data_IF_761861302202
#
_entry.id   IF_761861302202
#
_cell.length_a   1.000
_cell.length_b   1.000
_cell.length_c   1.000
_cell.angle_alpha   90.00
_cell.angle_beta   90.00
_cell.angle_gamma   90.00
#
_symmetry.space_group_name_H-M   'P 1'
#
loop_
_entity.id
_entity.type
_entity.pdbx_description
1 polymer ?
#
# COMPACT_ATOMS: atom_id res chain seq x y z
N UNK A 1 20.23 -29.86 20.35
CA UNK A 1 18.99 -29.44 19.91
C UNK A 1 18.81 -28.32 19.21
N UNK A 2 19.05 -27.03 20.08
CA UNK A 2 18.91 -25.80 19.83
C UNK A 2 19.50 -24.87 18.51
N UNK A 3 20.50 -25.95 18.04
CA UNK A 3 21.22 -24.76 16.90
C UNK A 3 20.98 -25.40 15.79
N UNK A 4 20.47 -26.82 15.80
CA UNK A 4 19.15 -27.38 14.27
C UNK A 4 18.15 -26.88 13.84
N UNK A 5 17.47 -25.98 14.88
CA UNK A 5 16.42 -25.65 15.21
C UNK A 5 16.41 -24.15 14.89
N UNK A 6 17.60 -23.63 15.05
CA UNK A 6 18.30 -21.53 14.18
C UNK A 6 18.75 -22.00 12.95
N UNK A 7 18.98 -23.31 12.66
CA UNK A 7 19.73 -23.52 11.11
C UNK A 7 18.50 -23.86 10.35
N UNK A 8 17.14 -24.47 10.95
CA UNK A 8 16.04 -24.47 9.34
C UNK A 8 15.60 -23.22 9.50
N UNK A 9 15.38 -22.52 10.48
CA UNK A 9 14.80 -20.92 10.48
C UNK A 9 15.34 -20.42 9.69
N UNK A 10 16.74 -20.18 9.48
CA UNK A 10 17.50 -19.43 8.77
C UNK A 10 17.37 -19.94 7.29
N UNK A 11 17.29 -21.04 7.32
CA UNK A 11 17.54 -21.51 5.66
C UNK A 11 15.83 -21.61 5.21
N UNK A 12 14.67 -21.40 5.98
CA UNK A 12 13.49 -21.20 5.71
C UNK A 12 13.67 -19.76 5.30
N UNK A 13 13.82 -18.56 5.84
CA UNK A 13 14.40 -17.28 5.24
C UNK A 13 14.76 -16.91 4.61
N UNK A 14 16.45 -17.62 4.06
CA UNK A 14 16.83 -17.51 3.01
C UNK A 14 15.74 -18.00 1.69
N UNK A 15 15.24 -18.86 1.23
CA UNK A 15 14.62 -19.80 0.70
C UNK A 15 13.06 -18.51 -0.13
N UNK A 16 12.44 -17.69 0.88
CA UNK A 16 11.31 -17.37 0.87
C UNK A 16 11.36 -16.10 0.85
N UNK A 17 11.78 -15.19 -0.45
CA UNK A 17 11.40 -13.60 -0.17
C UNK A 17 9.86 -13.15 -0.60
N UNK A 18 9.55 -12.91 0.75
CA UNK A 18 7.79 -12.26 0.44
C UNK A 18 7.72 -11.17 -0.91
N UNK A 19 8.52 -10.56 -1.24
CA UNK A 19 8.98 -9.61 -1.80
C UNK A 19 8.68 -10.13 -3.74
N UNK A 20 8.73 -10.83 -3.99
CA UNK A 20 8.96 -11.46 -5.28
C UNK A 20 7.33 -12.35 -5.48
N UNK A 21 6.42 -12.80 -4.29
CA UNK A 21 5.03 -12.90 -4.37
C UNK A 21 4.19 -11.40 -4.47
N UNK A 22 4.43 -10.19 -4.45
CA UNK A 22 4.01 -8.86 -4.54
C UNK A 22 3.86 -8.88 -6.38
N UNK A 23 4.70 -9.34 -7.30
CA UNK A 23 4.40 -8.99 -8.79
C UNK A 23 2.85 -9.74 -8.98
N UNK A 24 2.51 -10.69 -8.31
CA UNK A 24 1.04 -11.13 -8.36
C UNK A 24 0.25 -9.92 -8.02
N UNK A 25 0.15 -8.87 -7.17
CA UNK A 25 -1.01 -7.87 -6.85
C UNK A 25 -0.55 -6.83 -7.47
N UNK A 26 0.14 -6.85 -8.85
CA UNK A 26 0.20 -5.40 -9.71
C UNK A 26 -0.38 -5.92 -11.07
N UNK A 27 -0.80 -4.55 -11.82
CA UNK A 27 -1.93 -4.78 -12.96
C UNK A 27 -0.84 -5.47 -14.15
N UNK A 28 0.55 -4.90 -13.96
CA UNK A 28 1.49 -5.23 -14.93
C UNK A 28 2.69 -5.90 -13.95
N UNK A 29 2.86 -7.46 -13.80
CA UNK A 29 3.68 -7.71 -13.13
C UNK A 29 5.29 -7.98 -13.95
N UNK A 30 5.79 -6.85 -14.70
CA UNK A 30 7.00 -6.39 -15.22
C UNK A 30 7.00 -5.20 -14.51
N UNK A 31 6.28 -4.76 -14.07
CA UNK A 31 6.88 -3.57 -12.92
C UNK A 31 7.66 -3.72 -11.94
N UNK A 32 7.05 -5.21 -11.53
CA UNK A 32 7.77 -5.67 -9.99
C UNK A 32 9.40 -6.76 -10.71
N UNK A 33 10.27 -5.65 -11.01
CA UNK A 33 10.95 -6.43 -11.12
C UNK A 33 12.28 -6.44 -10.31
N UNK A 34 13.44 -7.39 -10.45
CA UNK A 34 14.43 -7.86 -9.55
C UNK A 34 15.11 -6.81 -9.00
N UNK A 35 15.38 -5.62 -9.24
CA UNK A 35 15.43 -4.26 -8.82
C UNK A 35 14.95 -3.48 -7.86
N UNK A 36 13.57 -3.43 -8.23
CA UNK A 36 12.17 -2.81 -7.41
C UNK A 36 12.30 -3.93 -6.12
N UNK A 37 12.16 -5.46 -6.57
CA UNK A 37 12.13 -6.34 -5.53
C UNK A 37 13.28 -6.00 -4.09
N UNK A 38 14.71 -6.20 -4.66
CA UNK A 38 15.89 -5.81 -4.05
C UNK A 38 15.97 -4.03 -3.18
N UNK A 39 15.07 -3.26 -4.31
CA UNK A 39 14.87 -1.84 -3.36
C UNK A 39 13.84 -1.93 -2.09
N UNK A 40 12.93 -2.67 -2.27
CA UNK A 40 11.88 -2.82 -1.20
C UNK A 40 12.41 -3.55 -0.35
N UNK A 41 13.02 -4.76 -0.51
CA UNK A 41 13.02 -5.82 0.27
C UNK A 41 14.33 -5.43 0.99
N UNK A 42 14.88 -5.00 0.65
CA UNK A 42 16.23 -4.22 1.35
C UNK A 42 16.33 -3.75 3.18
N UNK A 43 15.18 -2.99 3.34
CA UNK A 43 15.38 -2.48 5.12
C UNK A 43 14.63 -3.55 5.59
N UNK A 44 14.25 -4.45 4.91
CA UNK A 44 13.26 -5.58 6.03
C UNK A 44 14.69 -6.36 6.31
N UNK A 45 15.35 -6.77 5.23
CA UNK A 45 16.50 -7.99 5.42
C UNK A 45 17.45 -7.30 6.02
N UNK A 46 18.20 -6.03 5.91
CA UNK A 46 18.94 -5.42 6.41
C UNK A 46 18.66 -5.11 7.95
N UNK A 47 17.59 -4.78 8.59
CA UNK A 47 17.19 -5.03 9.52
C UNK A 47 17.09 -6.30 10.32
N UNK A 48 16.75 -7.34 9.81
CA UNK A 48 16.64 -8.51 10.32
C UNK A 48 15.28 -8.31 10.95
N UNK A 49 14.40 -7.77 11.07
CA UNK A 49 13.11 -7.74 10.90
C UNK A 49 12.02 -7.97 10.86
N UNK A 50 11.94 -9.10 10.08
CA UNK A 50 11.34 -9.29 9.50
C UNK A 50 9.27 -9.30 9.87
N UNK A 51 9.57 -9.53 11.20
CA UNK A 51 8.65 -9.28 12.39
C UNK A 51 7.72 -7.97 12.20
N UNK A 52 8.23 -6.99 11.80
CA UNK A 52 7.64 -5.78 11.74
C UNK A 52 6.57 -5.73 10.95
N UNK A 53 7.10 -6.13 9.33
CA UNK A 53 6.23 -6.76 8.18
C UNK A 53 4.88 -7.14 8.34
N UNK A 54 4.96 -8.20 9.38
CA UNK A 54 4.12 -8.97 9.52
C UNK A 54 2.99 -8.50 10.85
N UNK A 55 3.69 -7.64 11.81
CA UNK A 55 2.98 -6.93 12.72
C UNK A 55 1.90 -5.73 12.32
N UNK A 56 2.84 -4.71 11.17
CA UNK A 56 1.73 -3.77 10.40
C UNK A 56 0.27 -4.94 10.03
N UNK A 57 0.70 -6.12 9.04
CA UNK A 57 0.04 -6.96 8.50
C UNK A 57 -1.72 -6.99 9.11
N UNK A 58 -1.32 -7.35 10.85
CA UNK A 58 -1.96 -7.83 11.86
C UNK A 58 -2.89 -6.38 12.75
N UNK A 59 -2.22 -5.67 12.26
CA UNK A 59 -2.56 -4.22 12.37
C UNK A 59 -4.09 -3.45 11.52
N UNK A 60 -4.64 -4.25 10.67
CA UNK A 60 -5.41 -4.13 9.48
C UNK A 60 -6.23 -4.90 9.95
N UNK A 61 -7.87 -4.10 10.08
CA UNK A 61 -9.01 -4.21 10.94
C UNK A 61 -9.72 -5.92 9.70
N UNK A 62 -9.58 -6.54 10.20
CA UNK A 62 -10.42 -7.65 9.27
C UNK A 62 -12.27 -7.56 9.26
N UNK A 63 -12.75 -7.08 10.36
CA UNK A 63 -13.80 -7.06 10.91
C UNK A 63 -13.86 -5.99 11.87
N UNK A 64 -15.39 -5.57 12.01
CA UNK A 64 -15.80 -4.44 13.31
C UNK A 64 -15.06 -4.62 14.94
N UNK A 65 -14.95 -6.16 15.55
CA UNK A 65 -14.32 -6.75 16.36
C UNK A 65 -12.83 -6.21 16.49
N UNK A 66 -12.31 -6.55 15.65
CA UNK A 66 -10.51 -5.98 15.35
C UNK A 66 -10.25 -5.26 16.41
N UNK A 67 -9.12 -5.38 17.10
CA UNK A 67 -8.61 -4.21 18.45
C UNK A 67 -8.20 -3.05 17.53
N UNK A 68 -8.03 -2.58 16.39
CA UNK A 68 -7.92 -1.91 15.78
C UNK A 68 -8.81 -0.91 14.93
N UNK A 69 -9.56 -1.65 14.71
CA UNK A 69 -10.84 -1.18 14.16
C UNK A 69 -11.35 0.01 15.40
N UNK A 70 -11.70 0.66 15.77
CA UNK A 70 -12.10 2.11 16.74
C UNK A 70 -11.40 2.85 16.19
N UNK A 71 -9.85 2.56 16.00
CA UNK A 71 -8.70 3.72 15.54
C UNK A 71 -9.38 3.92 14.27
N UNK A 72 -9.25 2.85 13.52
CA UNK A 72 -9.73 3.09 11.94
C UNK A 72 -10.62 4.31 11.50
N UNK A 73 -12.06 3.64 12.53
CA UNK A 73 -12.93 4.70 12.49
C UNK A 73 -12.50 5.99 12.90
N UNK A 74 -12.22 6.38 13.66
CA UNK A 74 -11.87 7.58 14.41
C UNK A 74 -11.49 8.15 13.23
N UNK A 75 -10.17 7.55 12.71
CA UNK A 75 -9.27 8.19 11.04
C UNK A 75 -10.39 8.56 10.10
N UNK A 76 -10.97 7.49 9.77
CA UNK A 76 -12.09 8.03 9.06
C UNK A 76 -13.19 9.38 9.04
N UNK A 77 -13.66 9.49 10.15
CA UNK A 77 -14.51 10.35 10.92
C UNK A 77 -13.67 11.68 10.97
N UNK A 78 -12.46 11.89 11.03
CA UNK A 78 -11.75 12.88 10.96
C UNK A 78 -11.39 13.23 9.62
N UNK A 79 -10.97 12.26 8.88
CA UNK A 79 -10.65 12.34 7.28
C UNK A 79 -12.06 13.16 6.34
N UNK A 80 -13.00 12.65 6.73
CA UNK A 80 -14.64 13.01 6.52
C UNK A 80 -14.52 14.94 6.76
N UNK A 81 -13.89 15.52 7.61
CA UNK A 81 -14.07 16.28 8.42
C UNK A 81 -12.86 17.38 7.39
N UNK A 82 -12.10 16.92 6.95
CA UNK A 82 -11.15 17.90 5.75
C UNK A 82 -11.73 18.52 4.97
N UNK A 83 -11.18 19.91 4.92
CA UNK A 83 -11.65 21.02 3.79
C UNK A 83 -10.26 21.05 2.77
N UNK A 84 -9.58 20.05 2.35
CA UNK A 84 -8.53 20.53 1.47
C UNK A 84 -9.00 19.77 -0.19
N UNK A 85 -8.11 20.44 -1.18
CA UNK A 85 -8.08 20.14 -2.23
C UNK A 85 -7.38 18.36 -1.96
N UNK A 86 -8.34 17.48 -2.80
CA UNK A 86 -7.39 16.31 -2.98
C UNK A 86 -7.79 15.87 -4.00
N UNK A 87 -6.83 14.66 -4.50
CA UNK A 87 -6.96 14.05 -6.16
C UNK A 87 -7.20 12.55 -5.39
N UNK A 88 -7.76 11.74 -5.98
CA UNK A 88 -7.46 9.90 -5.79
C UNK A 88 -7.07 9.81 -7.41
N UNK A 89 -6.22 9.04 -7.22
CA UNK A 89 -5.67 8.19 -8.38
C UNK A 89 -5.53 6.66 -7.96
N UNK A 90 -6.54 5.79 -8.21
CA UNK A 90 -6.74 4.11 -8.36
C UNK A 90 -6.42 3.54 -8.96
N UNK A 91 -5.81 1.89 -8.39
CA UNK A 91 -5.69 1.39 -9.41
C UNK A 91 -6.13 0.12 -9.64
N UNK A 92 -7.04 0.16 -10.05
CA UNK A 92 -8.40 -0.68 -10.45
C UNK A 92 -7.91 -2.14 -10.60
N UNK A 93 -7.02 -2.97 -11.08
CA UNK A 93 -6.62 -4.00 -10.85
C UNK A 93 -6.11 -4.68 -9.36
N UNK A 94 -6.00 -3.62 -8.66
CA UNK A 94 -5.51 -3.64 -7.23
C UNK A 94 -6.22 -4.71 -6.35
N UNK A 95 -5.82 -6.46 -6.17
CA UNK A 95 -7.04 -7.84 -5.95
C UNK A 95 -6.88 -7.03 -3.89
N UNK A 96 -6.94 -6.36 -3.71
CA UNK A 96 -6.39 -5.80 -2.04
C UNK A 96 -7.29 -4.89 -1.95
N UNK A 97 -7.39 -3.83 -2.88
CA UNK A 97 -7.54 -2.76 -1.88
C UNK A 97 -8.73 -1.81 -3.26
N UNK A 98 -8.50 -2.70 -4.86
CA UNK A 98 -9.21 -1.98 -5.96
C UNK A 98 -10.83 -1.75 -5.44
N UNK A 99 -11.44 -2.33 -4.86
CA UNK A 99 -12.87 -2.49 -4.56
C UNK A 99 -13.54 -1.26 -3.30
N UNK A 100 -12.34 -0.71 -3.04
CA UNK A 100 -12.50 0.37 -1.73
C UNK A 100 -12.72 1.72 -2.67
N UNK A 101 -12.27 2.09 -3.97
CA UNK A 101 -12.68 3.35 -4.41
C UNK A 101 -13.80 4.32 -4.02
N UNK A 102 -15.16 3.27 -3.84
CA UNK A 102 -16.26 3.96 -3.36
C UNK A 102 -16.82 4.79 -2.20
N UNK A 103 -15.58 3.91 -1.17
CA UNK A 103 -15.31 4.69 0.30
C UNK A 103 -14.40 6.21 -0.06
N UNK A 104 -13.38 5.51 -0.69
CA UNK A 104 -12.73 6.96 -0.91
C UNK A 104 -13.33 8.12 -1.71
N UNK A 105 -13.99 8.09 -2.63
CA UNK A 105 -14.97 8.77 -3.36
C UNK A 105 -16.12 9.67 -1.90
N UNK A 106 -16.72 8.66 -1.50
CA UNK A 106 -17.44 8.98 -0.27
C UNK A 106 -16.72 10.05 0.90
N UNK A 107 -15.59 9.74 0.86
CA UNK A 107 -14.68 10.57 1.98
C UNK A 107 -14.41 11.80 1.17
N UNK A 108 -14.11 11.71 -0.10
CA UNK A 108 -13.84 12.99 -0.84
C UNK A 108 -14.64 13.58 -1.82
N UNK A 109 -15.53 13.74 -1.78
CA UNK A 109 -17.01 13.75 -2.72
C UNK A 109 -16.38 15.04 -4.02
N UNK A 110 -15.76 16.02 -3.48
CA UNK A 110 -15.20 16.95 -4.19
C UNK A 110 -14.10 16.71 -5.26
N UNK A 111 -12.92 15.46 -4.98
CA UNK A 111 -11.89 15.14 -5.47
C UNK A 111 -12.29 14.13 -7.10
N UNK A 112 -11.07 14.79 -7.73
CA UNK A 112 -11.31 14.51 -9.17
C UNK A 112 -10.75 12.87 -9.33
N UNK A 113 -11.35 11.85 -9.78
CA UNK A 113 -10.50 10.45 -9.93
C UNK A 113 -10.16 10.07 -11.19
N UNK A 114 -8.82 9.41 -10.94
CA UNK A 114 -8.12 9.52 -12.13
C UNK A 114 -8.05 7.59 -11.88
N UNK A 115 -8.76 6.60 -13.14
CA UNK A 115 -8.91 5.36 -12.95
C UNK A 115 -7.50 4.75 -13.18
N UNK A 116 -6.70 4.27 -13.14
CA UNK A 116 -5.66 3.54 -13.70
C UNK A 116 -5.87 1.54 -13.74
N UNK A 117 -4.94 1.20 -14.77
CA UNK A 117 -5.14 -0.56 -14.83
C UNK A 117 -3.95 -0.49 -13.80
N UNK A 118 -3.42 -0.13 -12.92
CA UNK A 118 -2.24 -0.23 -12.51
C UNK A 118 -2.80 -1.48 -10.98
N UNK A 119 -2.27 -2.19 -10.65
CA UNK A 119 -2.43 -3.04 -9.12
C UNK A 119 -1.99 -2.16 -7.42
N UNK A 120 -1.34 -3.44 -7.32
CA UNK A 120 -0.97 -2.85 -5.49
C UNK A 120 -0.35 -1.50 -5.18
N UNK A 121 0.90 -1.95 -6.10
CA UNK A 121 1.92 -0.72 -5.95
C UNK A 121 2.07 -0.09 -6.89
N UNK A 122 0.90 0.98 -6.87
CA UNK A 122 0.25 2.24 -7.94
C UNK A 122 1.87 2.97 -8.54
N UNK A 123 2.53 3.29 -7.47
CA UNK A 123 3.30 4.41 -8.01
C UNK A 123 4.64 3.51 -8.72
N UNK A 124 4.66 2.16 -9.03
CA UNK A 124 5.75 1.36 -9.99
C UNK A 124 4.63 1.32 -11.52
N UNK A 125 3.74 1.63 -11.46
CA UNK A 125 2.40 1.33 -12.88
C UNK A 125 2.44 3.03 -13.29
N UNK A 126 1.96 3.54 -12.37
CA UNK A 126 0.99 4.84 -12.81
C UNK A 126 1.72 6.38 -12.39
N UNK A 127 3.11 6.57 -12.10
CA UNK A 127 3.75 7.61 -11.62
C UNK A 127 3.57 9.07 -11.69
N UNK A 128 3.03 8.64 -13.60
CA UNK A 128 2.88 9.95 -14.36
C UNK A 128 1.29 10.74 -13.60
N UNK A 129 0.57 9.35 -13.45
CA UNK A 129 -1.06 10.05 -13.55
C UNK A 129 -0.52 10.75 -11.68
N UNK A 130 -0.29 10.03 -10.85
CA UNK A 130 0.05 10.25 -9.39
C UNK A 130 0.86 11.33 -9.90
N UNK A 131 2.03 12.11 -10.31
CA UNK A 131 2.80 13.31 -10.56
C UNK A 131 1.68 13.94 -10.90
N UNK A 132 0.65 13.88 -12.08
CA UNK A 132 -0.26 14.95 -12.48
C UNK A 132 -1.23 15.70 -11.58
N UNK A 133 -1.54 14.10 -10.82
CA UNK A 133 -2.61 14.64 -9.59
C UNK A 133 -1.62 15.55 -8.48
N UNK A 134 -0.68 15.15 -8.01
CA UNK A 134 -0.03 16.16 -7.21
C UNK A 134 0.02 17.57 -7.59
N UNK A 135 0.34 17.63 -9.34
CA UNK A 135 0.41 19.11 -9.57
C UNK A 135 -0.73 19.62 -9.62
N UNK A 136 -1.78 19.33 -9.92
CA UNK A 136 -3.49 19.90 -9.82
C UNK A 136 -3.63 19.89 -8.24
N UNK A 137 -3.38 19.14 -6.74
CA UNK A 137 -3.69 19.78 -5.97
C UNK A 137 -2.37 20.93 -5.73
N UNK A 138 -1.35 21.16 -6.07
CA UNK A 138 -0.46 22.13 -5.51
C UNK A 138 -0.90 23.69 -6.54
N UNK A 139 -1.33 23.55 -7.82
CA UNK A 139 -2.03 24.92 -8.16
C UNK A 139 -3.56 24.97 -7.84
N UNK A 140 -4.39 24.15 -6.80
CA UNK A 140 -5.05 24.52 -5.57
C UNK A 140 -4.78 25.56 -4.89
N UNK A 141 -3.87 24.54 -3.90
CA UNK A 141 -3.20 25.52 -2.85
C UNK A 141 -3.12 26.70 -3.01
N UNK A 142 -2.04 26.93 -4.18
CA UNK A 142 -1.53 28.19 -4.82
C UNK A 142 -2.25 29.28 -5.00
N UNK A 143 -3.28 28.59 -5.37
CA UNK A 143 -4.71 30.06 -6.29
C UNK A 143 -5.62 30.46 -4.74
N UNK A 144 -5.36 29.48 -3.87
CA UNK A 144 -6.29 30.28 -2.25
C UNK A 144 -5.28 31.21 -1.82
#
# INVERSE_FOLDING_TARGET
>A
HDSHRRQRQMCIRDSFNPFEQLARVQGDPSSWSDEVIKIYGKPVFDSGNSKATLSMMRMVPDGPDHRDAAAMRKIEEYVKTLQIPAEIVWGMKDPILGKGLSAMEDNFPDARVTKTQAGHFLQEEAADEIANALKRVIDKVERK
#
